data_IF_754426614938
#
_entry.id   IF_754426614938
#
_cell.length_a   1.000
_cell.length_b   1.000
_cell.length_c   1.000
_cell.angle_alpha   90.00
_cell.angle_beta   90.00
_cell.angle_gamma   90.00
#
_symmetry.space_group_name_H-M   'P 1'
#
loop_
_entity.id
_entity.type
_entity.pdbx_description
1 polymer ?
#
# COMPACT_ATOMS: atom_id res chain seq x y z
N UNK A 1 -25.31 -37.72 7.89
CA UNK A 1 -24.60 -35.79 8.25
C UNK A 1 -23.28 -36.21 8.58
N UNK A 2 -22.33 -35.91 7.68
CA UNK A 2 -21.26 -35.58 7.92
C UNK A 2 -20.82 -34.16 8.51
N UNK A 3 -20.09 -34.34 9.71
CA UNK A 3 -19.67 -33.10 10.17
C UNK A 3 -18.39 -32.69 9.63
N UNK A 4 -18.56 -31.56 9.03
CA UNK A 4 -17.10 -31.20 8.63
C UNK A 4 -16.48 -30.15 9.51
N UNK A 5 -15.49 -30.71 10.03
CA UNK A 5 -14.94 -29.57 11.54
C UNK A 5 -14.49 -28.88 10.85
N UNK A 6 -14.47 -27.87 11.41
CA UNK A 6 -13.30 -26.47 11.17
C UNK A 6 -12.29 -26.38 11.51
N UNK A 7 -11.12 -26.81 10.78
CA UNK A 7 -9.70 -26.82 10.88
C UNK A 7 -8.88 -25.88 11.46
N UNK A 8 -8.55 -26.04 13.00
CA UNK A 8 -8.51 -25.03 13.77
C UNK A 8 -6.96 -24.87 13.80
N UNK A 9 -5.95 -25.13 12.87
CA UNK A 9 -4.49 -24.65 12.87
C UNK A 9 -4.57 -23.51 11.79
N UNK A 10 -5.42 -22.41 11.46
CA UNK A 10 -5.52 -21.32 10.39
C UNK A 10 -5.18 -20.22 11.59
N UNK A 11 -4.14 -19.24 11.90
CA UNK A 11 -3.79 -18.57 12.03
C UNK A 11 -5.14 -17.25 11.77
N UNK A 12 -5.32 -16.20 12.21
CA UNK A 12 -6.37 -15.17 11.66
C UNK A 12 -5.75 -14.91 10.18
N UNK A 13 -7.03 -15.99 9.11
CA UNK A 13 -6.97 -15.30 7.76
C UNK A 13 -6.97 -13.61 7.93
N UNK A 14 -5.92 -13.13 7.29
CA UNK A 14 -5.98 -12.24 6.54
C UNK A 14 -7.25 -11.46 5.64
N UNK A 15 -7.52 -12.64 4.58
CA UNK A 15 -8.70 -12.59 2.96
C UNK A 15 -9.37 -13.49 3.46
N UNK A 16 -10.46 -13.54 3.70
CA UNK A 16 -11.73 -14.56 3.13
C UNK A 16 -12.58 -14.57 1.95
N UNK A 17 -13.63 -15.15 1.61
CA UNK A 17 -14.59 -15.04 0.64
C UNK A 17 -15.29 -13.85 0.66
N UNK A 18 -15.67 -13.62 1.86
CA UNK A 18 -16.84 -12.39 2.66
C UNK A 18 -16.37 -10.80 2.35
N UNK A 19 -15.01 -11.31 2.31
CA UNK A 19 -13.95 -9.83 2.10
C UNK A 19 -13.67 -9.28 0.70
N UNK A 20 -14.24 -10.78 -0.34
CA UNK A 20 -14.24 -10.11 -1.61
C UNK A 20 -15.71 -9.76 -2.23
N UNK A 21 -15.29 -8.94 -3.45
CA UNK A 21 -16.57 -8.38 -4.28
C UNK A 21 -15.43 -8.64 -5.74
N UNK A 22 -16.54 -9.21 -6.71
CA UNK A 22 -16.07 -9.45 -8.06
C UNK A 22 -17.21 -8.64 -8.78
N UNK A 23 -16.33 -8.08 -9.98
CA UNK A 23 -17.10 -7.62 -11.18
C UNK A 23 -18.43 -6.66 -10.65
N UNK A 24 -18.06 -5.86 -9.95
CA UNK A 24 -19.22 -4.97 -8.87
C UNK A 24 -19.18 -3.61 -8.66
N UNK A 25 -20.09 -3.40 -9.23
CA UNK A 25 -20.27 -1.11 -8.99
C UNK A 25 -20.28 -1.08 -7.79
N UNK A 26 -19.32 -0.31 -6.90
CA UNK A 26 -19.28 -0.19 -5.36
C UNK A 26 -19.33 1.61 -5.53
N UNK A 27 -19.60 2.06 -6.94
CA UNK A 27 -20.02 3.41 -6.78
C UNK A 27 -18.89 4.25 -7.86
N UNK A 28 -19.32 5.69 -8.03
CA UNK A 28 -18.26 6.15 -8.84
C UNK A 28 -16.61 7.08 -8.52
N UNK A 29 -16.60 6.72 -6.93
CA UNK A 29 -15.96 7.60 -6.69
C UNK A 29 -14.69 6.75 -5.86
N UNK A 30 -13.50 7.34 -5.68
CA UNK A 30 -12.74 6.11 -4.63
C UNK A 30 -13.30 6.26 -3.35
N UNK A 31 -14.08 7.12 -2.73
CA UNK A 31 -14.19 7.21 -1.48
C UNK A 31 -15.82 6.37 -1.45
N UNK A 32 -16.28 6.66 -2.66
CA UNK A 32 -17.59 5.03 -2.32
C UNK A 32 -16.69 3.95 -2.60
N UNK A 33 -15.91 3.33 -2.95
CA UNK A 33 -15.42 1.76 -2.84
C UNK A 33 -14.67 1.90 -1.87
N UNK A 34 -14.13 3.09 -0.86
CA UNK A 34 -13.28 2.53 0.10
C UNK A 34 -14.73 2.42 1.54
N UNK A 35 -15.27 3.13 1.45
CA UNK A 35 -16.65 2.64 2.26
C UNK A 35 -17.34 1.75 2.23
N UNK A 36 -17.39 1.27 0.91
CA UNK A 36 -18.11 -0.29 0.35
C UNK A 36 -17.27 -1.31 1.21
N UNK A 37 -16.06 -0.75 0.61
CA UNK A 37 -14.91 -2.07 1.56
C UNK A 37 -14.81 -2.03 3.08
N UNK A 38 -14.70 -0.84 3.43
CA UNK A 38 -14.82 -0.97 5.11
C UNK A 38 -16.23 -1.04 5.61
N UNK A 39 -17.29 -1.24 5.06
CA UNK A 39 -18.65 -2.11 5.74
C UNK A 39 -18.54 -3.33 5.36
N UNK A 40 -17.68 -3.76 4.26
CA UNK A 40 -17.43 -5.52 4.51
C UNK A 40 -16.87 -5.70 5.33
N UNK A 41 -15.58 -5.16 5.32
CA UNK A 41 -14.69 -5.20 6.73
C UNK A 41 -15.35 -5.62 8.02
N UNK A 42 -16.10 -4.78 8.48
CA UNK A 42 -16.77 -4.67 9.70
C UNK A 42 -18.33 -5.34 9.57
N UNK A 43 -18.75 -6.17 8.94
CA UNK A 43 -19.69 -6.71 8.48
C UNK A 43 -19.03 -8.14 8.39
N UNK A 44 -17.80 -8.57 8.64
CA UNK A 44 -17.32 -9.97 8.53
C UNK A 44 -16.24 -9.87 10.27
N UNK A 45 -16.82 -8.28 10.92
CA UNK A 45 -16.23 -8.46 12.32
C UNK A 45 -14.67 -8.21 12.15
N UNK A 46 -14.37 -7.51 11.11
CA UNK A 46 -12.66 -7.27 11.17
C UNK A 46 -12.63 -6.06 11.93
N UNK A 47 -13.68 -4.93 11.73
CA UNK A 47 -13.80 -3.65 12.10
C UNK A 47 -14.87 -3.67 13.18
N UNK A 48 -14.53 -2.66 14.21
CA UNK A 48 -15.67 -2.76 15.29
C UNK A 48 -16.84 -1.44 14.42
N UNK A 49 -16.34 -0.51 14.00
CA UNK A 49 -16.56 0.30 13.06
C UNK A 49 -16.46 0.82 11.95
N UNK A 50 -17.53 0.33 11.07
CA UNK A 50 -16.94 0.87 9.39
C UNK A 50 -16.93 2.16 8.71
N UNK A 51 -17.43 2.99 9.60
CA UNK A 51 -17.19 4.81 9.44
C UNK A 51 -15.59 4.88 9.54
N UNK A 52 -15.22 4.49 11.02
CA UNK A 52 -14.32 4.90 11.77
C UNK A 52 -12.65 4.40 10.77
N UNK A 53 -13.21 3.03 10.23
CA UNK A 53 -12.28 2.54 9.44
C UNK A 53 -12.56 3.13 8.12
N UNK A 54 -13.17 3.78 7.19
CA UNK A 54 -13.31 4.70 5.88
C UNK A 54 -12.68 5.66 6.38
N UNK A 55 -12.70 6.61 7.36
CA UNK A 55 -12.19 7.98 7.75
C UNK A 55 -10.73 7.57 7.87
N UNK A 56 -10.54 6.65 8.46
CA UNK A 56 -8.88 6.62 8.62
C UNK A 56 -8.16 6.27 7.29
N UNK A 57 -8.95 5.28 6.36
CA UNK A 57 -8.69 5.11 4.92
C UNK A 57 -8.67 6.25 3.94
N UNK A 58 -9.37 7.06 3.76
CA UNK A 58 -9.57 8.11 3.27
C UNK A 58 -8.55 9.51 3.58
N UNK A 59 -8.35 9.53 5.08
CA UNK A 59 -7.34 9.98 5.49
C UNK A 59 -5.74 10.37 5.05
N UNK A 60 -6.02 9.01 4.84
CA UNK A 60 -4.41 8.34 4.30
C UNK A 60 -4.30 8.34 2.82
N UNK A 61 -5.22 8.21 2.24
CA UNK A 61 -5.73 8.19 0.50
C UNK A 61 -4.95 9.71 0.28
N UNK A 62 -6.04 10.59 1.34
CA UNK A 62 -5.66 12.54 1.09
C UNK A 62 -3.97 12.62 0.83
N UNK A 63 -3.30 11.97 1.28
CA UNK A 63 -2.00 12.53 1.96
C UNK A 63 -1.29 12.21 0.74
N UNK A 64 -1.35 10.71 0.21
CA UNK A 64 -0.97 10.22 -1.29
C UNK A 64 -1.91 9.14 -2.18
N UNK A 65 -2.21 10.03 -3.16
CA UNK A 65 -3.14 8.84 -3.93
C UNK A 65 -2.29 7.20 -3.92
N UNK A 66 -2.80 5.99 -4.00
CA UNK A 66 -2.84 4.55 -3.75
C UNK A 66 -2.82 4.02 -5.07
N UNK A 67 -3.32 4.95 -6.26
CA UNK A 67 -3.07 4.18 -7.54
C UNK A 67 -1.80 3.92 -8.10
N UNK A 68 -1.85 2.41 -8.56
CA UNK A 68 -0.25 1.77 -8.93
C UNK A 68 -0.59 1.81 -10.33
N UNK A 69 0.86 1.71 -11.46
CA UNK A 69 0.33 1.41 -12.50
C UNK A 69 0.05 -0.50 -13.20
N UNK A 70 -1.38 -0.53 -14.12
CA UNK A 70 -1.40 -1.66 -14.50
C UNK A 70 -2.68 -1.94 -13.59
N UNK A 71 -4.01 -0.73 -13.55
CA UNK A 71 -5.16 -0.77 -13.35
C UNK A 71 -5.42 -1.21 -11.58
N UNK A 72 -4.15 -0.66 -10.32
CA UNK A 72 -4.19 -1.56 -9.40
C UNK A 72 -4.29 -0.39 -8.53
N UNK A 73 -5.08 -0.16 -7.35
CA UNK A 73 -5.11 0.09 -5.95
C UNK A 73 -5.01 0.11 -4.71
N UNK A 74 -4.16 0.41 -3.76
CA UNK A 74 -4.01 -0.35 -2.39
C UNK A 74 -3.79 0.75 -1.57
N UNK A 75 -5.62 1.43 -1.09
CA UNK A 75 -6.13 1.87 -0.19
C UNK A 75 -5.40 1.00 1.02
N UNK A 76 -5.06 1.98 1.83
CA UNK A 76 -4.55 1.10 3.47
C UNK A 76 -4.51 2.42 4.48
N UNK A 77 -4.81 1.53 6.10
CA UNK A 77 -4.85 1.94 6.78
C UNK A 77 -4.36 1.77 8.09
N UNK A 78 -4.24 2.58 9.28
CA UNK A 78 -4.18 1.66 10.76
C UNK A 78 -4.90 2.37 11.57
N UNK A 79 -6.22 1.87 12.20
CA UNK A 79 -7.10 2.01 13.11
C UNK A 79 -7.37 1.22 14.03
N UNK A 80 -7.53 1.62 15.36
CA UNK A 80 -8.27 1.34 16.60
C UNK A 80 -9.41 0.30 16.29
N UNK A 81 -10.28 0.69 15.60
CA UNK A 81 -11.52 -0.07 15.00
C UNK A 81 -10.91 -0.92 14.46
N UNK A 82 -10.13 -1.44 13.56
CA UNK A 82 -9.22 -2.75 13.18
C UNK A 82 -9.14 -3.72 14.25
N UNK A 83 -9.81 -4.71 14.64
CA UNK A 83 -9.62 -6.05 15.47
C UNK A 83 -8.27 -6.98 15.15
N UNK A 84 -8.39 -7.18 13.98
CA UNK A 84 -7.42 -8.04 13.04
C UNK A 84 -6.76 -7.43 11.82
N UNK A 85 -5.54 -7.78 11.69
CA UNK A 85 -5.17 -7.51 10.09
C UNK A 85 -5.88 -8.03 8.94
N UNK A 86 -6.55 -7.13 7.72
CA UNK A 86 -7.32 -7.64 7.02
C UNK A 86 -7.20 -7.09 5.62
N UNK A 87 -7.53 -7.84 4.55
CA UNK A 87 -7.56 -7.80 3.69
C UNK A 87 -8.91 -7.74 2.86
N UNK A 88 -9.21 -6.18 1.76
CA UNK A 88 -10.82 -6.30 1.49
C UNK A 88 -10.11 -6.26 0.07
N UNK A 89 -10.51 -7.22 -0.90
CA UNK A 89 -10.20 -7.13 -2.29
C UNK A 89 -11.74 -6.76 -3.12
N UNK A 90 -11.97 -5.77 -3.96
CA UNK A 90 -12.71 -5.38 -4.59
C UNK A 90 -11.90 -5.73 -6.29
N UNK A 91 -12.81 -6.00 -7.58
CA UNK A 91 -12.96 -5.91 -9.18
C UNK A 91 -13.90 -5.72 -9.42
N UNK A 92 -13.56 -4.15 -9.77
CA UNK A 92 -14.71 -3.09 -10.11
C UNK A 92 -14.76 -3.25 -11.30
N UNK A 93 -16.32 -3.33 -11.38
CA UNK A 93 -16.99 -2.81 -12.77
C UNK A 93 -18.09 -1.88 -12.57
N UNK A 94 -18.06 -0.50 -13.61
CA UNK A 94 -16.99 0.38 -14.15
C UNK A 94 -15.51 0.27 -12.76
N UNK A 95 -14.13 0.47 -13.76
CA UNK A 95 -12.84 1.11 -13.04
C UNK A 95 -13.18 2.17 -12.61
N UNK A 96 -12.68 2.69 -11.17
CA UNK A 96 -12.74 3.84 -10.73
C UNK A 96 -11.01 4.53 -10.58
N UNK A 97 -10.80 5.92 -10.04
CA UNK A 97 -9.68 6.53 -10.40
C UNK A 97 -9.13 6.61 -9.07
N UNK A 98 -8.08 5.98 -8.93
CA UNK A 98 -7.24 6.14 -7.52
C UNK A 98 -5.91 7.03 -7.56
N UNK A 99 -6.09 7.70 -8.74
CA UNK A 99 -5.00 8.87 -8.81
C UNK A 99 -3.59 7.92 -9.42
N UNK A 100 -3.93 7.10 -9.93
CA UNK A 100 -2.41 6.64 -10.81
C UNK A 100 -2.82 7.23 -12.43
N UNK A 101 -0.65 7.19 -12.75
CA UNK A 101 -1.04 7.74 -13.63
C UNK A 101 -1.18 7.05 -15.35
N UNK A 102 -1.83 6.00 -15.06
CA UNK A 102 -1.90 5.08 -16.73
C UNK A 102 -3.71 5.18 -16.23
N UNK A 103 -4.37 5.74 -15.56
CA UNK A 103 -5.55 5.24 -15.26
C UNK A 103 -6.50 4.75 -14.28
N UNK A 104 -7.58 4.65 -14.74
CA UNK A 104 -8.29 3.82 -13.51
C UNK A 104 -7.93 2.49 -13.27
N UNK A 105 -8.42 2.33 -11.67
CA UNK A 105 -8.27 0.95 -11.70
C UNK A 105 -9.31 0.22 -11.09
N UNK A 106 -9.20 -1.22 -11.96
CA UNK A 106 -10.09 -2.08 -11.97
C UNK A 106 -10.18 -3.12 -10.48
N UNK A 107 -8.11 -3.08 -10.30
CA UNK A 107 -8.34 -4.08 -9.01
C UNK A 107 -8.12 -3.54 -8.01
N UNK A 108 -8.52 -3.37 -6.56
CA UNK A 108 -8.94 -2.71 -5.82
C UNK A 108 -8.25 -3.47 -4.03
N UNK A 109 -7.08 -3.03 -3.52
CA UNK A 109 -6.64 -3.94 -2.07
C UNK A 109 -6.96 -3.07 -1.05
N UNK A 110 -8.10 -3.18 -0.10
CA UNK A 110 -8.15 -2.49 1.08
C UNK A 110 -7.41 -3.27 2.16
N UNK A 111 -6.25 -2.50 2.81
CA UNK A 111 -5.42 -3.11 3.53
C UNK A 111 -5.72 -2.54 5.07
N UNK A 112 -6.69 -3.05 6.01
CA UNK A 112 -6.73 -2.15 7.13
C UNK A 112 -5.81 -3.62 8.35
N UNK A 113 -5.15 -2.56 9.10
CA UNK A 113 -4.64 -2.81 10.57
C UNK A 113 -4.90 -2.41 11.88
N UNK A 114 -4.70 -3.01 12.98
CA UNK A 114 -4.64 -2.16 13.98
C UNK A 114 -3.43 -1.36 14.12
N UNK A 115 -3.85 0.07 15.05
CA UNK A 115 -3.05 0.65 14.99
C UNK A 115 -1.68 0.67 15.86
N UNK A 116 -1.28 -0.76 16.91
CA UNK A 116 -0.37 -1.06 17.49
C UNK A 116 0.70 -2.13 16.25
N UNK A 117 0.01 -2.62 15.41
CA UNK A 117 0.20 -4.05 14.32
C UNK A 117 1.26 -3.02 13.59
N UNK A 118 2.53 -1.73 13.57
CA UNK A 118 3.13 -1.19 12.04
C UNK A 118 3.96 -2.80 11.58
N UNK A 119 4.92 -3.43 12.38
CA UNK A 119 5.40 -4.12 11.51
C UNK A 119 4.75 -5.34 10.72
N UNK A 120 3.71 -5.89 11.24
CA UNK A 120 3.01 -6.95 10.20
C UNK A 120 2.07 -5.93 9.07
N UNK A 121 1.24 -4.92 9.36
CA UNK A 121 1.32 -4.45 8.42
C UNK A 121 2.11 -3.86 7.20
N UNK A 122 3.98 -3.49 7.49
CA UNK A 122 4.60 -3.00 6.54
C UNK A 122 4.99 -4.38 5.96
N UNK A 123 5.04 -5.59 6.24
CA UNK A 123 5.18 -6.96 5.74
C UNK A 123 3.83 -7.14 5.09
N UNK A 124 2.71 -6.91 5.44
CA UNK A 124 1.30 -7.36 4.30
C UNK A 124 1.52 -6.37 2.92
N UNK A 125 1.95 -4.92 3.35
CA UNK A 125 2.37 -4.87 1.88
C UNK A 125 3.40 -4.56 1.22
N UNK A 126 4.52 -4.88 1.73
CA UNK A 126 5.57 -5.33 0.87
C UNK A 126 5.41 -6.79 0.35
N UNK A 127 4.91 -7.46 0.78
CA UNK A 127 4.37 -8.78 0.28
C UNK A 127 3.28 -8.64 -0.85
N UNK A 128 1.95 -7.84 -0.66
CA UNK A 128 1.45 -7.54 -1.73
C UNK A 128 1.91 -7.28 -2.90
N UNK A 129 3.01 -5.81 -2.68
CA UNK A 129 3.30 -5.03 -3.66
C UNK A 129 4.65 -5.56 -4.71
N UNK A 130 5.02 -6.63 -3.84
CA UNK A 130 5.83 -7.81 -4.75
C UNK A 130 4.95 -8.73 -6.03
N UNK A 131 4.29 -9.00 -5.45
CA UNK A 131 3.13 -9.81 -6.00
C UNK A 131 2.58 -9.02 -7.41
N UNK A 132 1.98 -8.02 -7.15
CA UNK A 132 1.20 -6.58 -7.88
C UNK A 132 2.37 -6.49 -9.04
N UNK A 133 3.66 -6.88 -8.92
CA UNK A 133 4.58 -6.16 -10.12
C UNK A 133 4.93 -7.45 -11.03
N UNK A 134 3.98 -8.46 -10.40
CA UNK A 134 4.28 -9.77 -11.83
C UNK A 134 2.60 -10.21 -12.30
N UNK A 135 2.89 -9.47 -13.59
CA UNK A 135 1.88 -9.45 -14.59
C UNK A 135 0.98 -11.04 -14.26
N UNK A 136 1.46 -11.90 -14.63
CA UNK A 136 1.22 -13.38 -14.17
C UNK A 136 -0.09 -13.56 -13.12
N UNK A 137 0.59 -12.94 -11.76
CA UNK A 137 -0.23 -12.68 -10.67
C UNK A 137 -1.81 -11.28 -10.71
N UNK A 138 -1.04 -10.63 -11.34
CA UNK A 138 -2.27 -9.69 -11.74
C UNK A 138 -3.24 -9.70 -12.64
N UNK A 139 -3.02 -10.94 -13.76
CA UNK A 139 -3.80 -11.66 -14.79
C UNK A 139 -4.95 -12.62 -13.78
N UNK A 140 -4.20 -13.65 -12.99
CA UNK A 140 -5.11 -14.66 -12.50
C UNK A 140 -5.89 -13.56 -11.94
N UNK A 141 -5.78 -12.78 -10.92
CA UNK A 141 -6.52 -12.09 -10.11
C UNK A 141 -7.56 -11.37 -11.27
N UNK A 142 -7.52 -10.99 -12.40
CA UNK A 142 -8.39 -10.93 -13.48
C UNK A 142 -8.94 -11.62 -13.72
N UNK A 143 -8.80 -12.97 -14.40
CA UNK A 143 -9.36 -13.88 -14.63
C UNK A 143 -10.17 -14.96 -13.51
N UNK A 144 -10.11 -14.71 -12.55
CA UNK A 144 -10.74 -15.32 -11.07
C UNK A 144 -12.05 -15.74 -11.41
N UNK A 145 -12.94 -16.73 -11.33
CA UNK A 145 -14.59 -16.74 -11.38
C UNK A 145 -15.01 -16.56 -10.29
N UNK A 146 -14.36 -16.90 -9.05
CA UNK A 146 -14.66 -17.22 -7.47
C UNK A 146 -14.20 -16.43 -6.45
N UNK A 147 -14.77 -16.19 -5.52
CA UNK A 147 -13.87 -15.35 -4.34
C UNK A 147 -12.48 -16.57 -3.58
N UNK A 148 -13.47 -17.88 -3.84
CA UNK A 148 -12.21 -18.64 -3.39
C UNK A 148 -11.09 -19.14 -4.10
N UNK A 149 -10.75 -18.54 -5.31
CA UNK A 149 -9.80 -18.45 -6.12
C UNK A 149 -8.72 -17.27 -5.75
N UNK A 150 -9.07 -15.95 -5.77
CA UNK A 150 -8.56 -14.73 -4.87
C UNK A 150 -8.23 -15.29 -3.69
N UNK A 151 -8.85 -16.05 -2.86
CA UNK A 151 -8.88 -16.03 -1.60
C UNK A 151 -7.22 -17.39 -1.37
N UNK A 152 -7.50 -18.18 -2.49
CA UNK A 152 -5.98 -18.81 -2.83
C UNK A 152 -4.90 -18.02 -3.19
N UNK A 153 -5.08 -17.31 -4.15
CA UNK A 153 -4.29 -16.45 -4.63
C UNK A 153 -3.41 -15.54 -3.99
N UNK A 154 -4.05 -14.87 -3.37
CA UNK A 154 -3.63 -14.00 -2.06
C UNK A 154 -3.10 -14.80 -1.00
N UNK A 155 -3.68 -15.53 -0.47
CA UNK A 155 -2.81 -16.14 0.59
C UNK A 155 -0.88 -16.96 0.34
N UNK A 156 -1.56 -17.61 -1.19
CA UNK A 156 0.28 -17.82 -1.69
C UNK A 156 1.30 -17.19 -1.36
N UNK A 157 0.21 -15.82 -1.74
CA UNK A 157 1.68 -14.44 -2.48
C UNK A 157 2.01 -14.28 -0.42
N UNK A 158 0.80 -13.64 0.36
CA UNK A 158 1.32 -13.60 1.40
C UNK A 158 2.09 -14.75 2.85
N UNK A 159 1.78 -16.10 2.10
CA UNK A 159 2.39 -16.86 3.12
C UNK A 159 3.83 -16.80 3.07
N UNK A 160 4.71 -16.71 4.27
CA UNK A 160 5.79 -16.74 4.13
C UNK A 160 6.33 -17.50 3.06
N UNK A 161 7.48 -17.30 1.72
CA UNK A 161 7.71 -18.02 1.47
C UNK A 161 8.49 -19.40 1.99
N UNK A 162 8.09 -20.60 1.47
CA UNK A 162 9.27 -21.49 1.97
C UNK A 162 10.70 -21.20 1.79
N UNK A 163 11.60 -21.20 2.76
CA UNK A 163 12.98 -21.02 2.27
C UNK A 163 13.15 -21.84 1.08
N UNK A 164 13.47 -21.00 0.54
CA UNK A 164 14.04 -21.37 -1.04
C UNK A 164 15.52 -22.44 -0.64
N UNK A 165 15.48 -23.26 -0.22
CA UNK A 165 16.03 -24.24 -0.48
C UNK A 165 17.62 -24.16 -1.34
N UNK A 166 18.78 -23.51 -1.30
CA UNK A 166 19.78 -23.03 -2.36
C UNK A 166 19.80 -24.38 -3.28
N UNK A 167 19.25 -24.38 -4.78
CA UNK A 167 18.88 -25.62 -5.57
C UNK A 167 20.67 -25.49 -5.85
N UNK A 168 21.06 -26.55 -5.88
CA UNK A 168 22.15 -26.75 -5.73
C UNK A 168 23.54 -26.28 -7.52
N UNK A 169 23.79 -25.61 -7.47
CA UNK A 169 24.68 -25.33 -8.45
C UNK A 169 25.17 -26.03 -9.18
N UNK A 170 25.01 -26.51 -10.01
CA UNK A 170 25.56 -27.35 -11.09
C UNK A 170 27.09 -26.46 -11.71
N UNK A 171 28.18 -27.57 -11.48
CA UNK A 171 29.35 -26.41 -12.08
C UNK A 171 29.29 -26.52 -13.51
N UNK A 172 29.19 -25.32 -14.11
CA UNK A 172 29.64 -25.65 -15.69
C UNK A 172 31.17 -25.20 -15.73
N UNK A 173 31.88 -25.87 -16.15
CA UNK A 173 33.22 -26.01 -16.57
C UNK A 173 34.15 -25.07 -16.72
N UNK A 174 35.58 -24.99 -16.43
CA UNK A 174 36.73 -24.00 -16.79
C UNK A 174 36.60 -23.86 -18.35
N UNK A 175 36.83 -22.44 -19.17
CA UNK A 175 37.88 -22.34 -19.58
C UNK A 175 38.83 -20.87 -19.37
N UNK A 176 39.52 -20.88 -19.39
CA UNK A 176 40.90 -20.26 -19.23
C UNK A 176 41.03 -18.69 -20.13
N UNK A 177 41.37 -17.90 -19.80
CA UNK A 177 43.23 -17.14 -20.50
C UNK A 177 42.89 -15.61 -19.26
N UNK A 178 44.06 -15.17 -18.85
CA UNK A 178 44.51 -13.95 -18.39
C UNK A 178 45.62 -14.00 -19.53
N UNK A 179 46.69 -12.57 -19.48
CA UNK A 179 46.50 -11.47 -18.69
C UNK A 179 46.70 -9.87 -19.47
N UNK A 180 46.42 -8.49 -19.04
CA UNK A 180 47.42 -7.81 -18.90
C UNK A 180 46.94 -6.53 -18.61
N UNK A 181 47.66 -6.18 -16.91
CA UNK A 181 48.13 -5.18 -17.29
C UNK A 181 47.68 -3.59 -17.18
N UNK A 182 47.76 -2.82 -16.26
CA UNK A 182 47.97 -1.57 -16.33
C UNK A 182 46.87 -0.60 -16.50
N UNK A 183 46.59 0.32 -15.68
CA UNK A 183 46.97 1.45 -15.36
C UNK A 183 46.24 2.21 -14.22
N UNK A 184 46.92 2.48 -13.06
CA UNK A 184 46.44 3.65 -12.14
C UNK A 184 46.13 5.08 -12.35
N UNK A 185 44.95 5.30 -12.20
CA UNK A 185 44.64 7.28 -12.10
C UNK A 185 44.33 7.46 -10.52
N UNK A 186 44.98 7.92 -9.78
CA UNK A 186 44.72 8.65 -8.33
C UNK A 186 43.86 9.83 -8.48
N UNK A 187 42.76 9.06 -7.41
CA UNK A 187 42.11 10.27 -6.85
C UNK A 187 42.23 11.65 -6.67
N UNK A 188 41.63 12.73 -7.10
CA UNK A 188 41.92 14.13 -6.26
C UNK A 188 41.28 13.79 -4.89
N UNK A 189 42.59 14.50 -4.15
CA UNK A 189 42.63 14.86 -2.88
C UNK A 189 41.45 15.71 -2.27
N UNK A 190 40.29 16.08 -1.75
CA UNK A 190 39.93 17.06 -1.14
C UNK A 190 40.43 18.26 -0.66
N UNK A 191 40.43 19.78 -1.09
CA UNK A 191 40.93 20.88 -0.78
C UNK A 191 39.50 21.60 0.13
N UNK A 192 40.30 21.76 1.31
CA UNK A 192 39.32 22.41 2.11
C UNK A 192 38.36 23.67 1.51
N UNK A 193 37.11 23.58 1.71
CA UNK A 193 36.30 24.55 1.33
C UNK A 193 36.03 25.65 2.32
N UNK A 194 36.66 26.66 2.77
CA UNK A 194 36.42 28.08 3.39
C UNK A 194 34.64 28.36 4.12
N UNK A 195 34.57 28.00 5.30
CA UNK A 195 33.31 28.75 5.43
C UNK A 195 32.71 29.89 4.91
N UNK A 196 31.65 29.61 4.34
CA UNK A 196 30.71 30.79 3.57
C UNK A 196 29.64 31.44 4.53
N UNK A 197 30.18 32.71 4.86
CA UNK A 197 29.58 33.65 5.42
C UNK A 197 27.96 33.32 5.97
N UNK A 198 27.30 33.48 6.43
CA UNK A 198 25.89 33.62 7.01
C UNK A 198 25.19 34.98 6.26
N UNK A 199 24.17 34.96 5.92
CA UNK A 199 23.78 36.22 5.50
C UNK A 199 22.80 36.66 6.38
N UNK A 200 23.28 38.50 7.10
CA UNK A 200 22.29 38.65 8.41
C UNK A 200 20.75 39.10 7.46
N UNK A 201 19.58 38.61 8.77
CA UNK A 201 18.48 38.98 8.34
C UNK A 201 17.85 40.27 8.10
N UNK A 202 17.82 41.04 6.38
CA UNK A 202 17.03 42.03 6.36
C UNK A 202 16.07 42.59 6.85
N UNK A 203 16.23 43.62 7.84
CA UNK A 203 14.78 43.74 8.37
C UNK A 203 14.17 44.53 7.38
N UNK A 204 13.43 44.10 7.15
CA UNK A 204 12.04 44.86 6.12
C UNK A 204 11.04 45.85 6.94
N UNK A 205 11.10 47.38 6.41
CA UNK A 205 10.47 48.02 7.09
C UNK A 205 8.84 47.57 7.75
N UNK A 206 8.83 47.30 9.08
CA UNK A 206 7.83 47.64 9.76
C UNK A 206 5.91 48.63 9.40
N UNK A 207 5.34 47.94 8.76
CA UNK A 207 4.06 48.83 8.25
C UNK A 207 3.22 49.21 10.03
N UNK A 208 3.17 50.09 10.56
CA UNK A 208 2.45 50.72 11.96
C UNK A 208 0.89 50.98 11.09
N UNK A 209 0.08 49.97 11.17
CA UNK A 209 -1.60 50.61 11.13
C UNK A 209 -2.34 51.33 12.23
N UNK A 210 -2.40 52.38 11.91
CA UNK A 210 -2.88 53.30 12.94
C UNK A 210 -4.29 52.88 12.85
N UNK A 211 -4.84 52.48 13.74
CA UNK A 211 -6.18 52.56 13.49
C UNK A 211 -7.00 53.34 14.55
N UNK A 212 -7.66 54.51 13.77
CA UNK A 212 -7.94 55.78 14.83
C UNK A 212 -9.70 55.11 14.71
N UNK A 213 -9.90 55.30 16.13
CA UNK A 213 -11.01 55.43 16.47
C UNK A 213 -11.63 57.19 16.57
N UNK A 214 -12.97 56.62 15.80
CA UNK A 214 -13.99 58.12 15.76
C UNK A 214 -14.60 57.60 16.79
N UNK A 215 -14.93 58.97 17.95
CA UNK A 215 -15.87 58.88 19.10
C UNK A 215 -17.01 59.77 18.33
N UNK A 216 -18.35 59.54 17.92
CA UNK A 216 -19.70 60.27 17.66
C UNK A 216 -20.20 60.07 18.56
N UNK A 217 -20.22 61.19 19.80
CA UNK A 217 -21.51 61.46 20.68
C UNK A 217 -22.71 62.07 19.67
N UNK A 218 -23.49 62.06 19.80
CA UNK A 218 -25.07 62.40 20.34
C UNK A 218 -26.39 61.32 20.14
#
# INVERSE_FOLDING_TARGET
MSHSTPDRDSGPQIISEDLISLDTDLGASKEDVISALSRRLADAGRATEADALRDAALARESQSATGLPGGIAIPHCRSEAVVAASLGFARLAPKVDFGAPDGPADLVFLIAAPEGAGAEHMKLLSSLARALVRPAFVGALRDAKTPAEIVTLVNDVLAPAPAATPAAAAPAAAAAAAPAAAAAVPAPKPEPVAPEKEPEPEVGPKHIVAVTACPTGI
#
